data_IF_261254970448
#
_entry.id   IF_261254970448
#
_cell.length_a   1.000
_cell.length_b   1.000
_cell.length_c   1.000
_cell.angle_alpha   90.00
_cell.angle_beta   90.00
_cell.angle_gamma   90.00
#
_symmetry.space_group_name_H-M   'P 1'
#
loop_
_entity.id
_entity.type
_entity.pdbx_description
1 polymer ?
#
# COMPACT_ATOMS: atom_id res chain seq x y z
N UNK A 1 -17.72 46.12 -44.16
CA UNK A 1 -16.10 45.36 -43.87
C UNK A 1 -16.62 43.76 -44.23
N UNK A 2 -17.47 43.40 -44.78
CA UNK A 2 -17.23 42.39 -45.74
C UNK A 2 -17.14 42.02 -46.66
N UNK A 3 -16.72 43.32 -47.57
CA UNK A 3 -16.77 43.15 -49.14
C UNK A 3 -15.54 43.25 -49.44
N UNK A 4 -14.42 43.35 -48.58
CA UNK A 4 -13.17 43.59 -49.06
C UNK A 4 -11.96 41.98 -48.83
N UNK A 5 -12.52 41.25 -48.15
CA UNK A 5 -12.20 39.91 -48.12
C UNK A 5 -12.17 39.05 -49.39
N UNK A 6 -12.96 39.29 -49.92
CA UNK A 6 -13.08 38.50 -51.35
C UNK A 6 -12.34 39.20 -52.41
N UNK A 7 -11.55 40.04 -52.73
CA UNK A 7 -11.00 40.68 -53.58
C UNK A 7 -9.45 40.03 -53.22
N UNK A 8 -8.88 40.33 -52.25
CA UNK A 8 -7.88 39.13 -52.20
C UNK A 8 -7.58 38.04 -52.06
N UNK A 9 -8.21 37.00 -52.06
CA UNK A 9 -8.44 35.15 -52.49
C UNK A 9 -8.36 35.60 -54.03
N UNK A 10 -9.29 35.89 -54.69
CA UNK A 10 -9.06 35.99 -56.20
C UNK A 10 -7.32 36.65 -56.96
N UNK A 11 -6.88 37.61 -56.42
CA UNK A 11 -5.33 37.86 -56.91
C UNK A 11 -4.21 36.97 -56.49
N UNK A 12 -4.64 35.96 -55.59
CA UNK A 12 -3.07 34.88 -55.84
C UNK A 12 -3.11 33.23 -56.56
N UNK A 13 -4.09 33.26 -57.36
CA UNK A 13 -4.48 32.25 -57.88
C UNK A 13 -4.27 32.36 -59.43
N UNK A 14 -4.31 33.68 -59.65
CA UNK A 14 -3.63 33.73 -61.09
C UNK A 14 -2.51 34.28 -61.55
N UNK A 15 -1.42 34.11 -60.80
CA UNK A 15 0.34 33.99 -61.03
C UNK A 15 0.71 32.70 -61.21
N UNK A 16 0.03 31.87 -60.73
CA UNK A 16 0.20 29.79 -60.59
C UNK A 16 0.65 29.68 -62.25
N UNK A 17 0.19 29.98 -63.25
CA UNK A 17 -0.26 29.33 -64.74
C UNK A 17 0.74 29.62 -65.79
N UNK A 18 1.87 30.06 -65.38
CA UNK A 18 3.18 30.88 -66.59
C UNK A 18 4.52 30.81 -66.50
N UNK A 19 4.72 29.20 -65.51
CA UNK A 19 6.08 29.04 -65.93
C UNK A 19 6.27 27.42 -66.44
N UNK A 20 6.11 26.79 -67.53
CA UNK A 20 6.28 25.67 -68.26
C UNK A 20 6.71 26.33 -69.76
N UNK A 21 8.42 26.49 -69.33
CA UNK A 21 9.03 26.16 -70.71
C UNK A 21 10.59 25.85 -70.35
N UNK A 22 11.08 24.58 -70.78
CA UNK A 22 12.12 23.96 -70.32
C UNK A 22 13.07 24.27 -69.52
N UNK A 23 13.12 22.97 -69.22
CA UNK A 23 14.37 22.48 -67.97
C UNK A 23 15.10 21.18 -69.16
N UNK A 24 16.89 21.41 -69.34
CA UNK A 24 16.92 20.37 -69.98
C UNK A 24 17.10 18.86 -68.74
N UNK A 25 17.26 17.37 -68.50
CA UNK A 25 16.95 16.06 -68.20
C UNK A 25 18.36 16.33 -66.85
N UNK A 26 17.96 17.01 -65.63
CA UNK A 26 19.08 16.75 -64.48
C UNK A 26 19.34 15.67 -64.03
N UNK A 27 20.75 14.57 -63.94
CA UNK A 27 20.98 13.51 -64.00
C UNK A 27 19.98 13.30 -62.56
N UNK A 28 19.37 11.97 -62.44
CA UNK A 28 18.72 12.09 -61.16
C UNK A 28 19.34 10.87 -60.42
N UNK A 29 19.97 12.01 -59.41
CA UNK A 29 20.72 11.45 -58.28
C UNK A 29 19.97 10.73 -57.64
N UNK A 30 20.22 9.15 -57.25
CA UNK A 30 19.79 7.81 -56.57
C UNK A 30 18.86 8.66 -55.56
N UNK A 31 17.94 8.29 -54.77
CA UNK A 31 16.79 8.36 -53.78
C UNK A 31 17.53 8.10 -52.86
N UNK A 32 18.33 8.98 -51.68
CA UNK A 32 18.71 8.56 -50.71
C UNK A 32 17.60 7.51 -49.92
N UNK A 33 17.61 6.31 -49.46
CA UNK A 33 16.51 5.93 -48.85
C UNK A 33 16.19 6.68 -47.63
N UNK A 34 15.04 6.31 -47.50
CA UNK A 34 13.65 7.07 -46.90
C UNK A 34 14.58 6.60 -45.21
N UNK A 35 14.50 7.12 -43.92
CA UNK A 35 14.68 6.75 -42.98
C UNK A 35 14.14 5.88 -42.53
N UNK A 36 14.82 4.64 -42.57
CA UNK A 36 13.86 3.64 -41.41
C UNK A 36 13.01 3.93 -40.62
N UNK A 37 11.69 3.41 -40.68
CA UNK A 37 11.14 4.02 -40.12
C UNK A 37 11.30 3.10 -38.17
N UNK A 38 12.16 3.36 -37.38
CA UNK A 38 12.71 3.46 -36.46
C UNK A 38 11.29 2.73 -35.76
N UNK A 39 11.20 1.53 -35.27
CA UNK A 39 10.23 0.63 -34.47
C UNK A 39 10.26 1.21 -33.17
N UNK A 40 9.29 1.74 -32.53
CA UNK A 40 9.16 2.56 -31.16
C UNK A 40 9.77 0.94 -30.62
N UNK A 41 10.57 1.60 -29.67
CA UNK A 41 11.11 0.78 -28.57
C UNK A 41 10.11 -0.02 -28.05
N UNK A 42 10.37 -1.38 -27.88
CA UNK A 42 9.30 -2.14 -26.54
C UNK A 42 9.25 -1.54 -25.16
N UNK A 43 8.38 -0.98 -24.66
CA UNK A 43 8.33 -0.10 -23.70
C UNK A 43 8.30 -1.93 -22.57
N UNK A 44 9.08 -1.74 -21.34
CA UNK A 44 9.51 -2.82 -20.79
C UNK A 44 9.04 -2.27 -18.90
N UNK A 45 8.64 -3.07 -17.97
CA UNK A 45 8.03 -2.94 -16.81
C UNK A 45 9.02 -3.33 -16.47
N UNK A 46 10.08 -3.11 -14.94
CA UNK A 46 10.33 -3.85 -14.28
C UNK A 46 9.67 -3.66 -12.66
N UNK A 47 9.08 -4.95 -12.14
CA UNK A 47 8.73 -4.91 -10.70
C UNK A 47 9.36 -5.53 -9.68
N UNK A 48 9.96 -4.75 -8.65
CA UNK A 48 10.47 -5.38 -7.74
C UNK A 48 9.95 -5.83 -6.57
N UNK A 49 9.99 -6.89 -6.15
CA UNK A 49 9.58 -7.67 -5.09
C UNK A 49 10.43 -7.95 -4.24
N UNK A 50 10.30 -8.33 -2.78
CA UNK A 50 11.01 -8.53 -1.82
C UNK A 50 11.10 -10.18 -1.89
N UNK A 51 12.50 -10.17 -1.70
CA UNK A 51 12.61 -11.92 -1.15
C UNK A 51 12.43 -12.83 -0.33
N UNK A 52 11.90 -13.94 0.03
CA UNK A 52 11.63 -14.27 1.08
C UNK A 52 10.52 -13.86 2.40
N UNK A 53 9.84 -12.71 1.59
CA UNK A 53 8.85 -12.21 2.54
C UNK A 53 7.94 -13.25 3.37
N UNK A 54 6.84 -12.49 3.95
CA UNK A 54 6.37 -13.37 4.71
C UNK A 54 4.87 -12.40 4.93
N UNK A 55 3.94 -13.31 5.15
CA UNK A 55 2.51 -12.05 5.45
C UNK A 55 2.08 -11.48 4.30
N UNK A 56 1.73 -10.34 4.61
CA UNK A 56 1.07 -9.12 3.70
C UNK A 56 2.16 -9.44 2.69
N UNK A 57 3.65 -8.96 2.64
CA UNK A 57 4.40 -8.73 1.77
C UNK A 57 4.77 -9.82 1.09
N UNK A 58 4.71 -10.94 1.55
CA UNK A 58 4.75 -11.99 0.72
C UNK A 58 3.72 -12.41 -0.36
N UNK A 59 2.60 -11.87 0.01
CA UNK A 59 0.63 -11.68 -0.70
C UNK A 59 1.01 -10.82 -1.60
N UNK A 60 1.17 -9.50 -1.72
CA UNK A 60 1.62 -8.44 -2.02
C UNK A 60 2.51 -8.55 -3.27
N UNK A 61 3.54 -9.43 -2.89
CA UNK A 61 4.56 -9.94 -4.01
C UNK A 61 3.87 -10.63 -5.33
N UNK A 62 3.63 -11.49 -4.56
CA UNK A 62 2.87 -12.74 -5.63
C UNK A 62 1.92 -12.41 -6.41
N UNK A 63 0.55 -11.24 -6.38
CA UNK A 63 -0.77 -10.77 -6.97
C UNK A 63 0.30 -9.55 -7.95
N UNK A 64 1.37 -9.22 -7.48
CA UNK A 64 1.81 -7.82 -8.28
C UNK A 64 2.65 -9.00 -9.79
N UNK A 65 3.43 -10.20 -8.99
CA UNK A 65 3.65 -10.86 -10.40
C UNK A 65 2.60 -11.91 -11.18
N UNK A 66 1.47 -12.29 -10.61
CA UNK A 66 0.58 -12.14 -11.28
C UNK A 66 -0.27 -11.27 -12.45
N UNK A 67 -0.28 -10.17 -12.01
CA UNK A 67 -0.54 -9.26 -12.63
C UNK A 67 0.30 -8.87 -13.68
N UNK A 68 1.21 -8.82 -13.56
CA UNK A 68 2.80 -9.05 -14.85
C UNK A 68 2.58 -9.95 -15.52
N UNK A 69 2.35 -10.57 -15.22
CA UNK A 69 2.46 -12.26 -16.22
C UNK A 69 0.95 -11.83 -16.90
N UNK A 70 -0.38 -11.40 -16.40
CA UNK A 70 -1.33 -10.99 -16.89
C UNK A 70 -0.66 -10.18 -18.66
N UNK A 71 -0.04 -8.54 -17.84
CA UNK A 71 0.16 -7.91 -18.59
C UNK A 71 1.28 -8.08 -19.81
N UNK A 72 2.14 -9.14 -19.07
CA UNK A 72 2.76 -9.46 -20.30
C UNK A 72 2.74 -10.50 -21.40
N UNK A 73 1.44 -11.15 -21.40
CA UNK A 73 0.49 -12.38 -21.84
C UNK A 73 -0.46 -11.10 -22.85
N UNK A 74 -0.38 -9.99 -22.28
CA UNK A 74 -1.58 -9.04 -23.52
C UNK A 74 -0.68 -9.14 -24.73
N UNK A 75 0.71 -8.78 -24.58
CA UNK A 75 1.71 -8.61 -25.51
C UNK A 75 2.00 -6.98 -25.91
N UNK A 76 1.62 -6.45 -25.11
CA UNK A 76 1.97 -4.71 -25.47
C UNK A 76 3.16 -4.33 -25.19
N UNK A 77 3.22 -5.00 -23.78
CA UNK A 77 4.46 -4.72 -22.83
C UNK A 77 5.32 -5.70 -22.84
N UNK A 78 6.87 -5.78 -22.42
CA UNK A 78 7.56 -6.58 -21.50
C UNK A 78 7.40 -6.43 -19.78
N UNK A 79 7.17 -7.59 -19.27
CA UNK A 79 7.53 -7.17 -17.99
C UNK A 79 8.10 -7.97 -17.22
N UNK A 80 9.11 -7.81 -16.68
CA UNK A 80 10.30 -8.58 -15.60
C UNK A 80 9.93 -8.44 -14.24
N UNK A 81 9.86 -9.50 -13.45
CA UNK A 81 9.90 -9.47 -12.13
C UNK A 81 10.84 -10.16 -11.57
N UNK A 82 11.55 -8.68 -10.71
CA UNK A 82 12.84 -9.16 -9.84
C UNK A 82 12.98 -9.09 -8.74
N UNK A 83 13.52 -10.26 -7.59
CA UNK A 83 13.37 -10.06 -6.49
C UNK A 83 14.60 -9.33 -5.74
N UNK A 84 14.00 -9.04 -4.36
CA UNK A 84 15.53 -7.90 -3.75
C UNK A 84 15.90 -8.63 -2.05
N UNK A 85 16.80 -8.65 -1.78
CA UNK A 85 16.52 -9.37 -0.53
C UNK A 85 16.84 -8.73 0.84
N UNK A 86 17.08 -7.15 0.58
CA UNK A 86 17.30 -6.13 1.24
C UNK A 86 17.23 -4.68 0.59
N UNK A 87 17.36 -3.39 1.54
CA UNK A 87 17.36 -2.04 0.62
C UNK A 87 18.80 -1.79 -0.13
N UNK A 88 19.45 -2.64 0.50
CA UNK A 88 20.91 -2.65 -0.27
C UNK A 88 20.76 -3.38 -1.61
N UNK A 89 20.16 -4.54 -1.66
CA UNK A 89 19.82 -4.85 -2.96
C UNK A 89 18.69 -4.35 -4.06
N UNK A 90 17.79 -3.64 -3.24
CA UNK A 90 17.24 -2.87 -3.93
C UNK A 90 17.46 -1.79 -4.78
N UNK A 91 18.17 -1.23 -4.06
CA UNK A 91 18.92 0.51 -4.04
C UNK A 91 20.37 -0.44 -5.36
N UNK A 92 21.22 -1.43 -5.40
CA UNK A 92 21.09 -1.61 -6.75
C UNK A 92 20.73 -1.96 -7.71
N UNK A 93 19.83 -2.62 -7.40
CA UNK A 93 19.20 -3.14 -9.06
C UNK A 93 18.21 -1.61 -9.68
N UNK A 94 18.12 -0.48 -8.44
CA UNK A 94 17.19 0.70 -9.55
C UNK A 94 19.37 1.17 -10.12
N UNK A 95 20.04 1.68 -9.66
CA UNK A 95 21.05 2.11 -9.88
C UNK A 95 21.56 0.96 -11.62
N UNK A 96 21.26 -0.19 -11.57
CA UNK A 96 21.39 -1.10 -12.86
C UNK A 96 20.05 -0.89 -13.63
N UNK A 97 19.74 -1.08 -13.23
CA UNK A 97 18.20 -0.03 -14.18
C UNK A 97 18.09 1.30 -14.73
N UNK A 98 18.54 2.61 -14.13
CA UNK A 98 18.86 3.55 -14.31
C UNK A 98 20.29 3.44 -15.69
N UNK A 99 21.29 2.79 -14.89
CA UNK A 99 22.40 2.66 -16.28
C UNK A 99 22.05 1.82 -17.83
N UNK A 100 20.88 0.84 -17.64
CA UNK A 100 20.65 0.05 -18.92
C UNK A 100 19.77 0.76 -19.81
N UNK A 101 19.28 2.27 -19.13
CA UNK A 101 18.28 2.91 -19.62
C UNK A 101 18.54 3.51 -21.26
N UNK A 102 18.23 3.48 -22.11
CA UNK A 102 18.95 4.30 -23.30
C UNK A 102 18.44 6.18 -23.34
N UNK A 103 17.54 6.03 -22.20
CA UNK A 103 17.16 7.93 -22.19
C UNK A 103 15.80 8.18 -23.03
N UNK A 104 15.16 7.10 -23.66
CA UNK A 104 14.22 7.12 -24.46
C UNK A 104 12.61 7.06 -24.03
N UNK A 105 12.57 6.92 -22.08
CA UNK A 105 11.19 6.65 -21.87
C UNK A 105 10.50 5.06 -22.07
N UNK A 106 11.09 4.14 -22.23
CA UNK A 106 10.31 3.13 -22.70
C UNK A 106 10.59 1.78 -21.41
N UNK A 107 11.56 2.34 -20.44
CA UNK A 107 11.14 1.56 -19.06
C UNK A 107 10.98 2.56 -17.99
N UNK A 108 10.20 1.50 -17.42
CA UNK A 108 9.55 1.93 -15.92
C UNK A 108 9.27 0.62 -14.77
N UNK A 109 9.24 1.42 -13.78
CA UNK A 109 10.03 0.47 -12.73
C UNK A 109 8.34 0.64 -11.66
N UNK A 110 8.15 -0.91 -11.33
CA UNK A 110 7.33 -0.50 -9.97
C UNK A 110 8.11 -0.93 -8.60
N UNK A 111 7.56 -0.55 -7.80
CA UNK A 111 8.09 -1.25 -6.39
C UNK A 111 7.65 -1.26 -5.18
N UNK A 112 7.80 -1.54 -4.31
CA UNK A 112 7.71 -1.27 -2.45
C UNK A 112 8.86 -1.09 -2.17
N UNK A 113 9.14 0.39 -1.73
CA UNK A 113 10.46 0.90 -1.12
C UNK A 113 10.53 -0.09 -0.17
N UNK A 114 11.92 -0.43 0.06
CA UNK A 114 12.08 -1.05 1.39
C UNK A 114 12.61 -0.27 2.62
N UNK A 115 13.28 1.26 2.38
CA UNK A 115 13.38 1.82 3.34
C UNK A 115 13.68 3.43 2.09
N UNK A 116 13.70 4.62 3.45
CA UNK A 116 14.10 5.33 2.54
C UNK A 116 15.28 6.05 1.99
N UNK A 117 16.24 4.91 2.09
CA UNK A 117 17.70 5.13 1.64
C UNK A 117 17.69 4.97 -0.17
N UNK A 118 16.52 4.51 -0.52
CA UNK A 118 15.66 4.46 -2.60
C UNK A 118 15.82 5.45 -2.97
N UNK A 119 15.65 6.37 -2.11
CA UNK A 119 15.91 8.42 -3.07
C UNK A 119 16.61 8.19 -3.68
N UNK A 120 17.76 8.01 -3.15
CA UNK A 120 18.91 8.66 -4.39
C UNK A 120 19.03 8.09 -5.27
N UNK A 121 18.68 6.00 -5.25
CA UNK A 121 18.49 5.57 -6.53
C UNK A 121 17.65 6.13 -7.76
N UNK A 122 15.81 6.16 -6.91
CA UNK A 122 14.84 6.80 -7.52
C UNK A 122 15.28 8.14 -8.28
N UNK A 123 16.14 9.33 -7.76
CA UNK A 123 16.44 10.13 -8.54
C UNK A 123 17.42 10.02 -9.86
N UNK A 124 18.38 8.67 -9.86
CA UNK A 124 18.86 8.50 -11.12
C UNK A 124 18.39 7.75 -11.87
N UNK A 125 16.84 7.22 -11.59
CA UNK A 125 16.20 6.62 -12.49
C UNK A 125 15.78 7.95 -13.08
N UNK A 126 14.94 8.68 -12.42
CA UNK A 126 14.39 10.00 -13.54
C UNK A 126 15.46 10.89 -13.83
N UNK A 127 17.18 10.93 -13.68
CA UNK A 127 18.01 11.67 -14.50
C UNK A 127 18.00 10.56 -16.11
N UNK A 128 17.68 9.48 -15.47
CA UNK A 128 18.01 8.10 -16.95
C UNK A 128 16.32 8.35 -17.78
N UNK A 129 15.99 9.30 -17.55
CA UNK A 129 14.59 9.22 -18.22
C UNK A 129 13.89 7.54 -18.30
N UNK A 130 13.70 7.00 -16.33
CA UNK A 130 12.89 5.87 -16.22
C UNK A 130 11.54 6.22 -15.67
N UNK A 131 10.54 6.06 -15.34
CA UNK A 131 9.44 5.96 -14.64
C UNK A 131 9.42 5.36 -13.50
N UNK A 132 8.84 5.70 -12.50
CA UNK A 132 8.99 4.89 -11.59
C UNK A 132 7.07 5.21 -10.90
N UNK A 133 7.14 4.22 -10.43
CA UNK A 133 5.38 4.01 -9.71
C UNK A 133 5.94 3.41 -8.24
N UNK A 134 5.31 4.04 -6.98
CA UNK A 134 5.50 3.49 -5.52
C UNK A 134 4.29 2.37 -5.10
N UNK A 135 4.79 1.49 -4.05
CA UNK A 135 3.42 1.21 -3.28
C UNK A 135 3.66 1.14 -2.08
N UNK A 136 2.63 1.09 -1.11
CA UNK A 136 3.24 0.85 0.63
C UNK A 136 3.35 1.97 1.28
N UNK A 137 5.26 2.08 1.46
CA UNK A 137 5.98 2.63 1.64
C UNK A 137 6.53 3.88 1.06
N UNK A 138 6.09 5.29 0.91
CA UNK A 138 6.12 6.43 0.11
C UNK A 138 7.52 7.05 0.55
N UNK A 139 8.47 7.46 0.24
CA UNK A 139 9.81 8.29 0.61
C UNK A 139 8.95 9.42 0.40
N UNK A 140 8.91 10.73 1.14
CA UNK A 140 8.57 11.89 0.69
C UNK A 140 9.02 12.92 -0.49
N UNK A 141 10.09 12.45 -0.72
CA UNK A 141 11.31 13.30 -2.12
C UNK A 141 11.17 12.39 -3.02
N UNK A 142 11.05 10.84 -3.00
CA UNK A 142 10.21 10.09 -4.35
C UNK A 142 9.11 10.48 -4.62
N UNK A 143 8.06 11.26 -3.78
CA UNK A 143 6.30 10.94 -3.85
C UNK A 143 6.11 11.83 -5.48
N UNK A 144 6.75 13.01 -5.35
CA UNK A 144 6.32 13.90 -6.38
C UNK A 144 6.40 13.98 -7.90
N UNK A 145 7.68 12.95 -8.04
CA UNK A 145 8.32 12.70 -9.07
C UNK A 145 7.70 11.05 -9.76
N UNK A 146 6.77 10.50 -8.98
CA UNK A 146 6.20 9.07 -9.33
C UNK A 146 5.45 8.90 -10.00
N UNK A 147 4.69 8.09 -11.11
CA UNK A 147 3.86 7.66 -11.73
C UNK A 147 2.71 7.72 -10.68
N UNK A 148 2.69 7.50 -9.63
CA UNK A 148 1.86 7.03 -8.77
C UNK A 148 2.22 6.49 -7.60
N UNK A 149 1.55 6.66 -6.51
CA UNK A 149 1.70 6.78 -5.01
C UNK A 149 0.20 5.90 -4.35
N UNK A 150 0.96 4.40 -4.63
CA UNK A 150 -0.67 3.63 -3.90
C UNK A 150 -0.46 3.35 -3.09
N UNK A 151 -0.99 3.49 -1.88
CA UNK A 151 -0.71 3.66 -0.16
C UNK A 151 -2.20 3.07 0.58
N UNK A 152 -1.97 3.13 1.94
CA UNK A 152 -2.87 3.21 2.67
C UNK A 152 -2.73 4.37 3.62
N UNK A 153 -3.61 4.87 4.14
CA UNK A 153 -3.05 6.25 5.35
C UNK A 153 -3.78 5.52 6.85
N UNK A 154 -1.98 5.55 7.08
CA UNK A 154 -2.44 4.97 8.68
C UNK A 154 -3.16 5.24 9.68
N UNK A 155 -3.41 6.58 9.81
CA UNK A 155 -3.82 7.20 10.66
C UNK A 155 -4.53 7.03 10.35
N UNK A 156 -5.73 6.72 9.24
CA UNK A 156 -7.23 6.34 8.80
C UNK A 156 -7.52 4.94 9.37
N UNK A 157 -6.56 3.72 9.15
CA UNK A 157 -6.42 2.76 10.30
C UNK A 157 -6.25 3.01 11.63
N UNK A 158 -5.29 3.24 12.16
CA UNK A 158 -5.70 3.88 13.62
C UNK A 158 -7.24 4.50 14.05
N UNK A 159 -7.84 4.76 13.11
CA UNK A 159 -9.06 6.18 13.01
C UNK A 159 -10.07 4.97 13.36
N UNK A 160 -10.04 3.88 12.59
CA UNK A 160 -10.65 3.11 12.60
C UNK A 160 -11.10 2.25 13.48
N UNK A 161 -9.58 1.71 13.96
CA UNK A 161 -9.62 0.98 15.15
C UNK A 161 -10.24 1.55 16.69
N UNK A 162 -9.74 3.00 16.61
CA UNK A 162 -10.61 3.48 17.92
C UNK A 162 -11.73 3.59 17.81
N UNK A 163 -12.34 3.90 16.16
CA UNK A 163 -13.92 3.67 15.84
C UNK A 163 -14.33 2.29 16.75
N UNK A 164 -13.80 1.46 16.32
CA UNK A 164 -14.64 0.24 16.67
C UNK A 164 -14.47 -0.04 18.07
N UNK A 165 -13.39 0.12 18.70
CA UNK A 165 -13.46 0.30 20.33
C UNK A 165 -14.39 1.26 20.84
N UNK A 166 -14.84 2.09 20.31
CA UNK A 166 -15.52 3.33 21.24
C UNK A 166 -17.11 2.33 20.35
N UNK A 167 -17.07 2.06 19.59
CA UNK A 167 -18.53 0.88 19.04
C UNK A 167 -18.68 0.34 19.67
N UNK A 168 -17.67 -0.69 20.41
CA UNK A 168 -17.75 -2.13 21.43
C UNK A 168 -18.04 -1.12 22.83
N UNK A 169 -17.87 0.01 23.03
CA UNK A 169 -18.37 0.41 24.43
C UNK A 169 -17.15 1.15 25.10
N UNK A 170 -15.75 1.58 24.58
CA UNK A 170 -14.66 2.24 25.28
C UNK A 170 -15.15 3.58 25.58
N UNK A 171 -15.03 3.70 26.70
CA UNK A 171 -14.87 5.31 27.45
C UNK A 171 -13.51 5.63 27.36
N UNK A 172 -13.82 7.32 27.96
CA UNK A 172 -12.33 8.10 28.50
C UNK A 172 -12.21 7.40 30.18
N UNK A 173 -13.01 6.90 30.51
CA UNK A 173 -12.60 6.58 31.91
C UNK A 173 -11.95 4.67 31.94
N UNK A 174 -12.45 4.46 30.64
CA UNK A 174 -11.72 2.58 30.53
C UNK A 174 -10.27 2.83 29.76
N UNK A 175 -9.31 1.69 30.64
CA UNK A 175 -8.12 1.59 30.45
C UNK A 175 -8.63 0.66 28.97
N UNK A 176 -7.72 1.13 27.78
CA UNK A 176 -6.68 0.75 26.79
C UNK A 176 -5.50 0.18 26.39
N UNK A 177 -5.30 -0.72 26.16
CA UNK A 177 -3.88 -1.30 25.72
C UNK A 177 -3.47 -1.32 24.12
N UNK A 178 -2.83 -0.97 23.71
CA UNK A 178 -2.13 -0.50 22.48
C UNK A 178 -0.88 -1.33 22.44
N UNK A 179 -0.87 -2.47 21.85
CA UNK A 179 0.13 -3.65 21.18
C UNK A 179 0.49 -3.01 20.07
N UNK A 180 1.96 -2.50 20.43
CA UNK A 180 2.63 -2.12 19.20
C UNK A 180 3.82 -2.90 18.80
N UNK A 181 4.85 -2.19 17.67
CA UNK A 181 5.88 -2.55 17.56
C UNK A 181 7.00 -0.97 17.06
N UNK A 182 7.60 -1.28 16.51
CA UNK A 182 8.57 -0.09 16.04
C UNK A 182 9.38 0.77 15.06
N UNK A 183 7.33 -0.01 14.17
CA UNK A 183 7.56 1.08 13.11
C UNK A 183 7.00 2.53 12.77
N UNK A 184 7.30 3.02 12.14
CA UNK A 184 6.40 4.11 11.52
C UNK A 184 4.99 3.90 10.94
N UNK A 185 5.10 3.05 9.96
CA UNK A 185 3.40 2.96 10.30
C UNK A 185 2.68 2.59 11.47
N UNK A 186 3.29 1.89 12.57
CA UNK A 186 2.31 1.55 13.99
C UNK A 186 2.50 3.43 14.61
N UNK A 187 3.44 3.58 14.50
CA UNK A 187 3.41 4.69 14.94
C UNK A 187 2.14 5.66 14.43
N UNK A 188 2.12 5.97 13.30
CA UNK A 188 0.96 6.36 12.67
C UNK A 188 -0.03 6.32 12.70
N UNK A 189 -0.70 4.87 12.99
CA UNK A 189 -1.88 4.02 13.50
C UNK A 189 -1.85 4.76 14.90
N UNK A 190 -1.08 4.48 15.94
CA UNK A 190 -1.00 5.23 17.39
C UNK A 190 -1.66 6.56 17.12
N UNK A 191 -1.11 7.66 16.11
CA UNK A 191 -1.40 8.87 16.02
C UNK A 191 -3.16 8.91 15.55
N UNK A 192 -3.14 8.49 14.64
CA UNK A 192 -4.82 7.97 14.09
C UNK A 192 -5.80 7.75 14.90
N UNK A 193 -5.53 6.78 15.63
CA UNK A 193 -6.18 6.08 17.17
C UNK A 193 -6.45 7.34 17.94
N UNK A 194 -5.35 8.31 18.43
CA UNK A 194 -5.25 9.58 19.48
C UNK A 194 -6.37 10.37 18.67
N UNK A 195 -6.10 10.67 17.19
CA UNK A 195 -6.54 11.67 16.86
C UNK A 195 -7.93 11.70 17.21
N UNK A 196 -8.75 10.17 16.49
CA UNK A 196 -9.85 10.36 16.67
C UNK A 196 -10.67 10.30 17.40
N UNK A 197 -9.99 9.79 18.76
CA UNK A 197 -10.67 9.99 20.11
C UNK A 197 -10.61 11.58 20.42
N UNK A 198 -9.53 12.42 19.85
CA UNK A 198 -9.44 13.49 20.71
C UNK A 198 -11.06 14.16 19.38
N UNK A 199 -11.33 13.40 18.73
CA UNK A 199 -12.47 14.31 17.66
C UNK A 199 -11.64 15.55 16.85
N UNK A 200 -10.50 14.69 16.20
CA UNK A 200 -9.47 15.74 14.94
C UNK A 200 -9.32 14.96 13.89
N UNK A 201 -9.63 13.63 13.95
CA UNK A 201 -9.66 12.63 12.74
C UNK A 201 -11.05 11.91 12.78
N UNK A 202 -11.87 12.20 11.73
CA UNK A 202 -13.07 11.52 11.38
C UNK A 202 -12.61 9.84 10.94
N UNK A 203 -13.71 9.25 11.11
CA UNK A 203 -13.74 7.82 9.94
C UNK A 203 -14.71 7.30 9.60
N UNK A 204 -15.18 7.38 8.50
CA UNK A 204 -16.32 7.23 7.15
C UNK A 204 -17.06 8.81 7.52
N UNK A 205 -16.56 9.55 7.22
CA UNK A 205 -17.16 11.04 7.68
C UNK A 205 -17.73 11.03 9.10
N UNK A 206 -17.65 10.53 10.49
CA UNK A 206 -18.18 10.43 11.23
C UNK A 206 -17.15 10.69 11.89
N UNK A 207 -17.04 11.94 13.15
CA UNK A 207 -16.56 11.99 13.98
C UNK A 207 -16.88 11.33 15.40
N UNK A 208 -16.24 11.09 16.31
CA UNK A 208 -16.47 10.66 17.85
C UNK A 208 -17.75 11.34 18.63
N UNK A 209 -18.46 11.46 18.66
CA UNK A 209 -19.32 12.03 19.41
C UNK A 209 -18.68 12.71 20.80
N UNK A 210 -18.32 12.60 21.27
CA UNK A 210 -17.66 13.17 22.72
C UNK A 210 -16.14 12.86 22.47
N UNK A 211 -15.91 14.05 22.07
CA UNK A 211 -14.05 14.25 22.43
C UNK A 211 -13.43 13.88 23.67
N UNK A 212 -12.79 13.02 23.58
CA UNK A 212 -11.81 12.74 24.75
C UNK A 212 -11.11 13.81 25.61
N UNK A 213 -11.14 14.18 26.60
CA UNK A 213 -10.43 15.32 27.57
C UNK A 213 -8.92 15.39 27.31
N UNK A 214 -8.62 14.02 28.65
CA UNK A 214 -7.70 13.02 28.54
C UNK A 214 -7.31 11.76 27.65
N UNK A 215 -5.91 11.55 27.29
CA UNK A 215 -5.66 10.23 26.89
C UNK A 215 -4.67 9.49 27.75
N UNK A 216 -4.64 9.93 29.61
CA UNK A 216 -4.11 9.07 30.37
C UNK A 216 -4.28 7.60 30.65
N UNK A 217 -5.29 7.11 30.53
CA UNK A 217 -6.14 5.43 29.99
C UNK A 217 -5.78 4.79 29.11
N UNK A 218 -4.77 5.49 28.02
CA UNK A 218 -4.00 4.80 27.01
C UNK A 218 -2.92 4.31 27.12
N UNK A 219 -2.45 2.85 27.48
CA UNK A 219 -1.44 2.31 28.23
C UNK A 219 -1.01 1.76 26.52
N UNK A 220 0.61 2.10 26.53
CA UNK A 220 1.21 1.93 25.21
C UNK A 220 2.30 0.76 25.27
N UNK A 221 2.31 -0.53 24.82
CA UNK A 221 2.85 -2.07 24.66
C UNK A 221 3.65 -1.96 23.61
N UNK A 222 4.73 -1.43 23.90
CA UNK A 222 6.26 -1.72 22.69
C UNK A 222 6.65 -3.29 23.16
N UNK A 223 7.00 -3.86 22.21
CA UNK A 223 6.99 -5.88 21.79
C UNK A 223 8.16 -5.41 21.47
N UNK A 224 9.13 -6.53 21.71
CA UNK A 224 10.51 -6.96 20.89
C UNK A 224 10.19 -7.90 19.94
N UNK A 225 9.96 -7.04 18.68
CA UNK A 225 10.07 -7.90 17.71
C UNK A 225 8.55 -7.74 16.72
N UNK A 226 8.42 -8.02 15.72
CA UNK A 226 7.34 -8.27 14.76
C UNK A 226 6.86 -10.01 14.70
N UNK A 227 7.12 -10.50 15.53
CA UNK A 227 6.65 -11.99 15.62
C UNK A 227 5.09 -12.35 16.19
N UNK A 228 4.73 -13.61 15.65
CA UNK A 228 3.98 -14.52 16.48
C UNK A 228 4.01 -15.03 17.84
N UNK A 229 5.71 -15.31 17.77
CA UNK A 229 6.71 -15.86 19.00
C UNK A 229 6.53 -14.25 19.81
N UNK A 230 7.00 -12.99 19.41
CA UNK A 230 7.29 -12.30 20.26
C UNK A 230 6.11 -12.15 21.13
N UNK A 231 5.11 -11.92 20.20
CA UNK A 231 3.54 -11.46 20.76
C UNK A 231 2.93 -12.57 21.91
N UNK A 232 2.97 -13.83 21.20
CA UNK A 232 2.81 -15.14 23.00
C UNK A 232 3.80 -14.52 23.62
N UNK A 233 4.81 -14.38 23.85
CA UNK A 233 6.07 -14.11 24.87
C UNK A 233 5.69 -12.54 25.64
N UNK A 234 5.42 -11.67 24.87
CA UNK A 234 4.82 -10.23 25.43
C UNK A 234 3.37 -10.67 25.91
N UNK A 235 2.47 -11.15 25.62
CA UNK A 235 1.25 -11.26 26.25
C UNK A 235 1.23 -11.98 27.53
N UNK A 236 2.10 -13.83 26.99
CA UNK A 236 2.40 -14.22 28.64
C UNK A 236 2.82 -13.66 29.79
N UNK A 237 3.95 -12.47 29.44
CA UNK A 237 4.33 -11.35 30.37
C UNK A 237 3.43 -10.52 30.98
N UNK A 238 2.79 -9.80 29.98
CA UNK A 238 1.91 -9.33 30.83
C UNK A 238 0.67 -9.53 31.55
N UNK A 239 -0.01 -10.79 31.14
CA UNK A 239 -0.89 -11.11 32.20
C UNK A 239 -0.57 -11.72 33.48
N UNK A 240 1.09 -12.11 33.24
CA UNK A 240 1.73 -12.63 34.55
C UNK A 240 1.74 -11.10 35.63
N UNK A 241 2.03 -9.80 35.40
CA UNK A 241 1.75 -8.58 35.90
C UNK A 241 0.42 -8.26 36.33
N UNK A 242 0.09 -7.78 37.59
CA UNK A 242 -0.90 -7.19 38.24
C UNK A 242 -1.61 -6.59 37.73
N UNK A 243 -1.41 -5.84 36.81
CA UNK A 243 -2.21 -4.74 35.71
C UNK A 243 -3.13 -5.01 34.86
N UNK A 244 -3.46 -6.24 34.55
CA UNK A 244 -3.89 -7.09 33.16
C UNK A 244 -5.42 -7.12 33.40
N UNK A 245 -6.01 -6.94 34.86
CA UNK A 245 -7.06 -6.59 35.35
C UNK A 245 -8.21 -5.99 35.16
N UNK A 246 -7.41 -4.93 34.72
CA UNK A 246 -8.93 -3.41 34.51
C UNK A 246 -8.34 -3.11 33.10
N UNK A 247 -8.09 -4.26 32.22
CA UNK A 247 -7.99 -4.52 30.64
C UNK A 247 -8.64 -5.04 30.12
N UNK A 248 -9.80 -4.40 29.68
CA UNK A 248 -10.83 -4.86 28.69
C UNK A 248 -10.42 -4.48 27.31
N UNK A 249 -10.19 -3.53 27.26
CA UNK A 249 -9.87 -3.05 25.53
C UNK A 249 -8.33 -3.06 25.25
N UNK A 250 -8.35 -4.15 23.75
CA UNK A 250 -6.80 -4.44 23.17
C UNK A 250 -7.06 -3.76 21.72
N UNK A 251 -6.34 -2.68 21.57
CA UNK A 251 -5.74 -1.96 20.37
C UNK A 251 -4.39 -2.88 19.62
N UNK A 252 -4.32 -3.29 18.59
CA UNK A 252 -3.35 -4.37 18.25
C UNK A 252 -3.24 -3.68 16.72
N UNK A 253 -1.76 -3.91 16.36
CA UNK A 253 -1.28 -2.98 15.48
C UNK A 253 -0.98 -4.08 14.25
N UNK A 254 -0.71 -5.28 14.29
CA UNK A 254 -0.92 -6.60 13.33
C UNK A 254 -1.46 -7.63 13.94
N UNK A 255 -2.32 -8.61 12.59
CA UNK A 255 -2.87 -9.41 12.78
C UNK A 255 -2.02 -10.44 13.38
N UNK A 256 -0.61 -10.71 13.17
CA UNK A 256 0.31 -11.48 13.84
C UNK A 256 0.26 -11.73 15.33
N UNK A 257 0.35 -10.11 15.87
CA UNK A 257 -0.12 -9.99 17.19
C UNK A 257 -1.43 -10.24 17.78
N UNK A 258 -2.47 -9.85 17.50
CA UNK A 258 -3.55 -10.60 17.62
C UNK A 258 -3.55 -11.95 17.54
N UNK A 259 -2.94 -13.17 16.64
CA UNK A 259 -2.97 -14.31 16.64
C UNK A 259 -2.27 -14.80 17.60
N UNK A 260 -0.91 -14.05 17.90
CA UNK A 260 -0.02 -14.66 19.12
C UNK A 260 -0.52 -14.17 20.67
N UNK A 261 -1.70 -13.42 20.93
CA UNK A 261 -2.35 -13.36 22.10
C UNK A 261 -3.27 -14.46 22.16
N UNK A 262 -4.22 -15.01 21.35
CA UNK A 262 -4.96 -16.20 21.23
C UNK A 262 -3.63 -17.00 21.35
N UNK A 263 -3.24 -17.61 20.31
CA UNK A 263 -1.90 -18.15 21.27
C UNK A 263 -1.39 -18.53 22.69
N UNK A 264 -1.05 -17.74 23.26
CA UNK A 264 -0.64 -17.58 24.75
C UNK A 264 -1.54 -17.85 25.51
N UNK A 265 -3.01 -17.19 25.50
CA UNK A 265 -4.00 -17.56 25.79
C UNK A 265 -4.74 -19.09 25.76
N UNK A 266 -3.93 -19.67 24.95
CA UNK A 266 -4.63 -21.17 24.04
C UNK A 266 -3.42 -22.23 25.54
N UNK A 267 -2.30 -21.51 25.47
CA UNK A 267 -0.66 -21.82 26.18
C UNK A 267 -1.15 -22.59 27.74
N UNK A 268 -0.35 -23.38 28.21
CA UNK A 268 -0.30 -23.57 29.29
C UNK A 268 1.10 -22.82 30.09
N UNK A 269 1.12 -21.49 29.64
CA UNK A 269 2.46 -21.09 30.41
C UNK A 269 1.67 -20.00 31.08
N UNK A 270 0.85 -19.56 30.88
CA UNK A 270 0.13 -18.15 31.62
C UNK A 270 -0.57 -18.94 33.02
N UNK A 271 -0.82 -18.67 33.68
CA UNK A 271 -1.11 -19.02 35.31
C UNK A 271 -2.99 -18.55 35.02
N UNK A 272 -3.61 -19.85 35.06
CA UNK A 272 -5.02 -20.09 34.56
C UNK A 272 -5.75 -19.42 35.58
N UNK A 273 -5.38 -18.89 36.97
CA UNK A 273 -6.24 -17.72 37.70
C UNK A 273 -6.32 -16.42 36.87
N UNK A 274 -5.17 -16.08 36.77
CA UNK A 274 -4.65 -14.70 35.49
C UNK A 274 -5.21 -14.40 34.10
N UNK A 275 -5.57 -15.56 33.63
CA UNK A 275 -6.18 -16.19 32.29
C UNK A 275 -7.70 -15.84 32.25
N UNK A 276 -8.00 -16.45 33.77
CA UNK A 276 -9.16 -16.61 34.09
C UNK A 276 -10.06 -14.78 34.00
N UNK A 277 -9.08 -14.12 35.18
CA UNK A 277 -9.21 -13.14 35.37
C UNK A 277 -9.84 -12.28 34.30
N UNK A 278 -8.35 -12.04 33.06
CA UNK A 278 -8.62 -11.71 32.11
C UNK A 278 -10.43 -11.88 31.10
N UNK A 279 -9.96 -12.79 30.98
CA UNK A 279 -10.98 -13.56 30.49
C UNK A 279 -12.34 -13.15 30.51
N UNK A 280 -12.73 -13.38 32.17
CA UNK A 280 -14.09 -12.84 32.52
C UNK A 280 -14.56 -11.06 33.02
N UNK A 281 -13.45 -10.56 32.20
CA UNK A 281 -13.64 -9.13 31.84
C UNK A 281 -14.50 -9.24 30.47
N UNK A 282 -14.84 -10.25 29.55
CA UNK A 282 -15.20 -9.76 28.15
C UNK A 282 -14.28 -9.03 27.63
N UNK A 283 -13.09 -9.59 27.35
CA UNK A 283 -12.10 -8.50 26.20
C UNK A 283 -12.14 -8.46 25.03
N UNK A 284 -12.22 -6.98 24.69
CA UNK A 284 -12.56 -6.47 23.26
C UNK A 284 -11.07 -6.52 21.96
N UNK A 285 -10.74 -6.87 21.55
CA UNK A 285 -9.79 -6.59 20.52
C UNK A 285 -9.92 -5.96 19.18
N UNK A 286 -9.59 -5.03 18.56
CA UNK A 286 -9.64 -4.56 17.48
C UNK A 286 -8.41 -5.10 16.90
N UNK A 287 -7.74 -5.19 16.34
CA UNK A 287 -6.65 -5.61 15.01
C UNK A 287 -6.51 -5.23 13.65
N UNK A 288 -5.76 -4.98 12.85
CA UNK A 288 -5.45 -4.78 11.54
C UNK A 288 -4.70 -5.61 11.06
N UNK A 289 -5.07 -5.64 9.84
CA UNK A 289 -4.36 -6.48 8.47
C UNK A 289 -5.25 -7.37 7.96
N UNK A 290 -6.09 -8.16 7.80
CA UNK A 290 -6.77 -9.09 7.15
C UNK A 290 -5.92 -10.05 6.74
N UNK A 291 -5.37 -10.91 7.68
CA UNK A 291 -4.90 -12.33 7.71
C UNK A 291 -5.66 -13.14 7.62
N UNK A 292 -5.63 -14.42 7.23
CA UNK A 292 -6.20 -15.39 6.00
C UNK A 292 -6.41 -16.48 8.24
N UNK A 293 -5.80 -16.03 8.68
CA UNK A 293 -5.54 -17.18 9.76
C UNK A 293 -6.34 -16.47 11.12
N UNK A 294 -6.45 -15.02 11.21
CA UNK A 294 -7.55 -14.15 12.14
C UNK A 294 -8.78 -14.51 11.23
N UNK A 295 -8.74 -14.11 9.84
CA UNK A 295 -9.88 -14.38 9.51
C UNK A 295 -11.14 -15.43 9.41
N UNK A 296 -10.47 -16.54 9.37
CA UNK A 296 -10.81 -18.16 9.55
C UNK A 296 -10.80 -18.29 11.15
N UNK A 297 -10.16 -17.78 11.82
CA UNK A 297 -10.90 -17.40 13.66
C UNK A 297 -11.85 -16.89 13.98
N UNK A 298 -12.27 -15.51 13.31
CA UNK A 298 -13.06 -14.69 13.28
C UNK A 298 -14.40 -15.77 12.66
N UNK A 299 -14.40 -16.61 11.16
CA UNK A 299 -15.59 -17.09 10.70
C UNK A 299 -16.12 -18.31 11.66
N UNK A 300 -15.06 -18.65 12.57
CA UNK A 300 -15.36 -20.29 13.33
C UNK A 300 -14.96 -19.84 14.93
N UNK A 301 -15.44 -18.93 15.26
CA UNK A 301 -14.97 -18.03 16.37
C UNK A 301 -15.68 -18.94 17.30
N UNK A 302 -16.56 -19.53 17.77
CA UNK A 302 -17.42 -20.34 18.30
C UNK A 302 -16.79 -21.72 18.87
N UNK A 303 -15.38 -22.17 17.38
CA UNK A 303 -14.73 -23.35 18.04
C UNK A 303 -13.37 -23.21 19.18
N UNK A 304 -12.99 -21.91 18.54
CA UNK A 304 -11.78 -21.71 19.43
C UNK A 304 -12.31 -21.04 21.03
N UNK A 305 -11.97 -22.03 22.14
CA UNK A 305 -12.50 -21.44 23.37
C UNK A 305 -11.89 -19.95 23.85
N UNK A 306 -10.65 -19.68 23.59
CA UNK A 306 -9.98 -18.88 23.79
C UNK A 306 -10.96 -17.37 22.94
N UNK A 307 -10.89 -17.75 21.87
CA UNK A 307 -11.78 -16.45 21.00
C UNK A 307 -13.12 -16.17 21.11
N UNK A 308 -13.69 -17.30 22.09
CA UNK A 308 -15.34 -17.57 21.92
C UNK A 308 -15.71 -16.64 23.46
N UNK A 309 -14.18 -16.34 24.18
CA UNK A 309 -14.06 -16.02 25.69
C UNK A 309 -13.95 -14.38 25.09
N UNK A 310 -13.77 -14.30 24.18
CA UNK A 310 -13.83 -12.32 24.24
C UNK A 310 -15.14 -11.69 23.70
N UNK A 311 -15.67 -10.83 24.18
CA UNK A 311 -17.20 -10.00 23.59
C UNK A 311 -16.92 -9.94 22.19
N UNK A 312 -15.70 -9.27 21.62
CA UNK A 312 -15.47 -9.08 20.34
C UNK A 312 -14.27 -9.02 20.21
N UNK A 313 -13.86 -9.69 18.54
CA UNK A 313 -12.54 -9.49 17.83
C UNK A 313 -12.95 -9.29 16.89
N UNK A 314 -12.35 -8.44 15.70
CA UNK A 314 -12.49 -7.42 14.96
C UNK A 314 -11.11 -6.99 14.27
N UNK A 315 -11.00 -6.92 12.85
CA UNK A 315 -9.65 -6.58 12.18
C UNK A 315 -9.90 -5.40 11.29
N UNK A 316 -9.24 -4.58 11.03
CA UNK A 316 -9.27 -3.04 9.93
C UNK A 316 -8.27 -4.06 8.76
N UNK A 317 -9.38 -4.61 7.89
CA UNK A 317 -8.42 -4.90 6.39
C UNK A 317 -7.82 -4.23 5.62
N UNK A 318 -7.12 -4.57 5.49
CA UNK A 318 -6.03 -3.23 4.16
C UNK A 318 -5.36 -4.91 3.14
N UNK A 319 -5.92 -4.89 2.17
CA UNK A 319 -5.70 -5.64 1.04
C UNK A 319 -4.07 -5.32 0.64
N UNK A 320 -3.71 -6.62 0.12
CA UNK A 320 -2.12 -7.06 -0.51
C UNK A 320 -1.83 -5.94 -2.07
N UNK A 321 -3.04 -5.79 -2.17
CA UNK A 321 -3.61 -5.49 -4.10
C UNK A 321 -2.40 -4.39 -4.42
N UNK A 322 -2.04 -3.37 -3.65
CA UNK A 322 -1.14 -2.30 -3.71
C UNK A 322 0.16 -2.22 -4.63
N UNK A 323 0.83 -3.21 -4.85
CA UNK A 323 1.85 -3.35 -5.67
C UNK A 323 1.53 -3.87 -7.16
N UNK A 324 0.25 -4.47 -6.96
CA UNK A 324 -0.59 -4.95 -8.49
C UNK A 324 -1.40 -3.65 -9.18
N UNK A 325 -1.60 -3.09 -7.95
CA UNK A 325 -2.39 -1.43 -8.97
C UNK A 325 -1.50 -0.83 -9.31
N UNK A 326 -0.14 -0.53 -8.35
CA UNK A 326 1.19 0.58 -9.39
C UNK A 326 1.59 -0.66 -10.53
N UNK A 327 1.69 -1.81 -10.59
CA UNK A 327 1.74 -2.47 -12.27
C UNK A 327 0.55 -1.93 -12.95
N UNK A 328 -0.65 -2.33 -12.71
CA UNK A 328 -1.72 -1.56 -13.43
C UNK A 328 -1.86 -0.45 -13.88
N UNK A 329 -1.26 0.64 -12.64
CA UNK A 329 -1.52 1.84 -13.03
C UNK A 329 0.15 2.38 -14.06
N UNK A 330 1.37 1.69 -13.70
CA UNK A 330 2.52 1.83 -15.08
C UNK A 330 2.30 1.53 -16.32
N UNK A 331 0.88 0.59 -16.17
CA UNK A 331 0.74 -0.05 -17.77
C UNK A 331 0.17 1.06 -18.61
N UNK A 332 -1.00 1.52 -17.65
CA UNK A 332 -2.55 2.66 -18.13
C UNK A 332 -1.67 4.17 -18.22
N UNK A 333 -0.33 4.14 -17.72
CA UNK A 333 0.28 5.36 -17.85
C UNK A 333 1.41 5.31 -19.12
N UNK A 334 2.09 4.16 -19.45
CA UNK A 334 2.69 3.62 -20.61
C UNK A 334 1.91 3.68 -21.58
N UNK A 335 0.10 3.62 -21.48
CA UNK A 335 -0.50 3.72 -22.77
C UNK A 335 -1.39 5.10 -22.57
N UNK A 336 -1.07 6.27 -22.20
CA UNK A 336 -1.00 7.80 -21.94
C UNK A 336 -2.36 7.85 -21.23
N UNK A 337 -2.71 6.97 -20.08
CA UNK A 337 -3.71 7.13 -19.51
C UNK A 337 -3.48 8.14 -18.73
N UNK A 338 -4.29 8.96 -17.88
CA UNK A 338 -3.96 9.97 -16.70
C UNK A 338 -3.97 8.79 -15.27
N UNK A 339 -3.31 8.95 -14.92
CA UNK A 339 -3.07 7.89 -13.92
C UNK A 339 -3.16 8.87 -12.22
N UNK A 340 -3.79 9.22 -11.69
CA UNK A 340 -3.63 9.74 -10.10
C UNK A 340 -1.81 9.52 -9.31
N UNK A 341 -1.86 10.34 -8.87
CA UNK A 341 -0.33 10.68 -8.46
C UNK A 341 -0.43 10.00 -6.85
N UNK A 342 -1.49 10.59 -6.10
CA UNK A 342 -2.06 9.96 -4.80
C UNK A 342 -3.00 8.94 -5.05
N UNK A 343 -3.11 7.63 -5.06
CA UNK A 343 -4.05 6.49 -4.80
C UNK A 343 -3.76 5.82 -4.02
N UNK A 344 -4.62 6.61 -2.50
CA UNK A 344 -5.04 6.17 -1.11
C UNK A 344 -6.61 4.78 -1.65
N UNK A 345 -5.66 3.54 -1.08
CA UNK A 345 -6.90 2.53 -0.74
C UNK A 345 -8.00 2.53 0.28
N UNK A 346 -8.96 2.34 0.15
CA UNK A 346 -9.40 1.87 1.42
C UNK A 346 -9.46 1.20 1.97
N UNK A 347 -10.05 0.92 3.29
CA UNK A 347 -9.91 -0.16 4.40
C UNK A 347 -11.63 -0.37 4.18
N UNK A 348 -11.45 -1.93 5.26
CA UNK A 348 -12.96 -2.82 5.62
C UNK A 348 -12.70 -3.13 6.53
N UNK A 349 -14.03 -3.26 7.88
CA UNK A 349 -14.15 -3.78 8.82
C UNK A 349 -14.27 -5.34 8.76
N UNK A 350 -13.38 -6.54 9.45
CA UNK A 350 -13.95 -7.61 9.26
C UNK A 350 -14.05 -7.97 10.76
N UNK A 351 -15.29 -8.48 10.92
CA UNK A 351 -15.61 -9.49 12.12
C UNK A 351 -16.26 -10.69 12.46
N UNK A 352 -17.04 -11.47 13.14
CA UNK A 352 -17.72 -12.94 13.11
C UNK A 352 -19.15 -12.86 12.11
N UNK A 353 -19.49 -11.65 11.34
CA UNK A 353 -20.63 -11.75 11.03
C UNK A 353 -20.01 -11.31 9.55
N UNK A 354 -19.13 -10.97 9.13
CA UNK A 354 -18.68 -10.56 7.81
C UNK A 354 -17.49 -11.58 7.19
N UNK A 355 -16.58 -11.76 8.52
CA UNK A 355 -15.03 -12.25 7.76
C UNK A 355 -15.10 -13.31 6.97
N UNK A 356 -16.37 -14.05 6.37
CA UNK A 356 -16.59 -15.50 5.32
C UNK A 356 -16.67 -14.39 3.98
N UNK A 357 -16.76 -13.13 3.97
CA UNK A 357 -17.43 -12.46 2.88
C UNK A 357 -15.73 -11.61 2.31
N UNK A 358 -14.59 -11.92 3.27
CA UNK A 358 -13.26 -11.49 3.05
C UNK A 358 -12.05 -12.61 2.64
N UNK A 359 -10.86 -12.43 1.72
CA UNK A 359 -9.87 -13.52 1.37
C UNK A 359 -9.12 -12.48 1.91
N UNK A 360 -8.05 -13.36 3.28
CA UNK A 360 -6.97 -12.87 3.81
C UNK A 360 -5.49 -13.17 2.78
N UNK A 361 -4.60 -12.39 3.85
CA UNK A 361 -3.36 -12.88 2.46
C UNK A 361 -2.84 -14.19 3.82
#
# INVERSE_FOLDING_TARGET
MKKLIACVLALVMAVSLAACAQQEPVPTEAAKPAPESVKPAQKVIHVLVPENAEGWQAKAGAVAAEAAETIKAAGKYDVVVSAYADANAQVKLLNDLAAQSNGDGSLGVVLMPADASVEAALAKLLEANVSYALADTIPDAAAIASVTNVSYDQRTIGAAVAAQLVRSGLTEDERVVIVQGISEAEAQRTEGFRLYLQGKLDWEGAMIETPWESLDNIVYSEMQGQTLESAETYFTTYLAESDHADTKYLAVWDDTYAMGILKALAGETIDEDNKEEFLEGEPVLVSCGGSQALLDVLTDAAKDPNAAAFESIQTVIYSADLLKIAVEAMAAWFDGTVVPQENVQTIAIANAENASQYQGY
#
